data_IF_414137268955
#
_entry.id   IF_414137268955
#
_cell.length_a   1.000
_cell.length_b   1.000
_cell.length_c   1.000
_cell.angle_alpha   90.00
_cell.angle_beta   90.00
_cell.angle_gamma   90.00
#
_symmetry.space_group_name_H-M   'P 1'
#
loop_
_entity.id
_entity.type
_entity.pdbx_description
1 polymer ?
#
# COMPACT_ATOMS: atom_id res chain seq x y z
N UNK A 1 -7.76 -9.66 24.25
CA UNK A 1 -7.81 -9.87 23.68
C UNK A 1 -6.92 -8.84 23.33
N UNK A 2 -6.80 -8.99 23.08
CA UNK A 2 -6.56 -8.73 22.47
C UNK A 2 -6.74 -8.77 21.64
N UNK A 3 -7.24 -8.38 21.39
CA UNK A 3 -7.93 -8.41 21.09
C UNK A 3 -6.97 -7.62 20.14
N UNK A 4 -6.43 -7.08 19.91
CA UNK A 4 -5.99 -6.83 19.01
C UNK A 4 -5.56 -8.03 18.31
N UNK A 5 -5.64 -7.76 16.96
CA UNK A 5 -5.09 -8.42 16.24
C UNK A 5 -4.03 -8.13 15.25
N UNK A 6 -3.25 -8.04 15.31
CA UNK A 6 -2.07 -8.06 14.44
C UNK A 6 -2.23 -8.72 12.93
N UNK A 7 -1.99 -8.72 12.41
CA UNK A 7 -1.82 -8.61 10.71
C UNK A 7 -0.79 -9.60 11.00
N UNK A 8 -1.19 -10.80 10.48
CA UNK A 8 -0.16 -11.56 10.23
C UNK A 8 0.20 -11.79 8.56
N UNK A 9 1.32 -11.26 8.34
CA UNK A 9 1.28 -11.22 6.92
C UNK A 9 2.68 -12.32 6.70
N UNK A 10 3.06 -12.76 5.05
CA UNK A 10 4.12 -13.43 4.84
C UNK A 10 5.36 -12.39 4.54
N UNK A 11 6.54 -13.44 4.12
CA UNK A 11 7.24 -12.47 3.86
C UNK A 11 7.48 -11.57 2.53
N UNK A 12 6.58 -12.48 1.21
CA UNK A 12 6.51 -11.84 -0.25
C UNK A 12 5.95 -10.40 0.01
N UNK A 13 5.08 -10.89 0.83
CA UNK A 13 3.36 -9.86 1.34
C UNK A 13 4.40 -8.55 1.57
N UNK A 14 5.04 -8.38 3.11
CA UNK A 14 5.55 -7.74 3.76
C UNK A 14 7.08 -6.80 2.87
N UNK A 15 7.54 -8.26 2.07
CA UNK A 15 8.81 -7.45 1.06
C UNK A 15 8.23 -6.32 0.38
N UNK A 16 6.80 -6.80 -0.54
CA UNK A 16 5.88 -5.92 -1.72
C UNK A 16 5.79 -5.02 -0.75
N UNK A 17 5.16 -4.80 0.36
CA UNK A 17 4.58 -3.18 1.12
C UNK A 17 5.91 -2.51 1.19
N UNK A 18 6.91 -2.70 1.93
CA UNK A 18 7.66 -2.53 2.07
C UNK A 18 8.44 -1.76 0.66
N UNK A 19 8.48 -1.98 0.06
CA UNK A 19 9.05 -1.67 -1.76
C UNK A 19 8.03 -0.78 -2.13
N UNK A 20 6.41 -0.94 -1.56
CA UNK A 20 5.88 -0.09 -2.31
C UNK A 20 5.58 1.51 -1.34
N UNK A 21 6.48 1.24 -0.09
CA UNK A 21 6.28 2.72 1.08
C UNK A 21 7.82 3.18 0.48
N UNK A 22 8.90 2.48 0.07
CA UNK A 22 10.00 2.65 -0.31
C UNK A 22 9.82 3.52 -1.70
N UNK A 23 8.79 3.40 -2.50
CA UNK A 23 9.11 4.37 -3.70
C UNK A 23 8.07 5.42 -3.24
N UNK A 24 7.22 5.37 -2.67
CA UNK A 24 6.00 6.57 -2.30
C UNK A 24 6.86 7.35 -1.70
N UNK A 25 7.83 6.73 -0.18
CA UNK A 25 8.00 7.88 0.42
C UNK A 25 9.19 8.63 -0.48
N UNK A 26 10.04 7.99 -1.00
CA UNK A 26 10.81 8.46 -2.26
C UNK A 26 10.42 9.96 -2.96
N UNK A 27 8.98 9.78 -3.19
CA UNK A 27 8.61 10.62 -4.22
C UNK A 27 8.26 11.58 -3.19
N UNK A 28 7.23 10.76 -2.04
CA UNK A 28 6.83 12.47 -1.06
C UNK A 28 6.88 11.77 -0.11
N UNK A 29 8.31 12.73 0.59
CA UNK A 29 8.83 12.29 1.74
C UNK A 29 7.79 12.38 3.19
N UNK A 30 6.83 13.44 3.08
CA UNK A 30 5.95 13.43 4.09
C UNK A 30 4.67 11.86 3.97
N UNK A 31 4.81 10.99 3.69
CA UNK A 31 3.87 10.17 3.34
C UNK A 31 3.45 9.08 4.60
N UNK A 32 2.18 9.20 5.46
CA UNK A 32 2.62 8.40 5.86
C UNK A 32 1.42 6.42 5.00
N UNK A 33 1.67 5.64 6.80
CA UNK A 33 0.62 4.66 5.72
C UNK A 33 0.30 3.70 6.50
N UNK A 34 -0.94 3.02 6.35
CA UNK A 34 -1.18 2.12 7.39
C UNK A 34 -1.67 0.90 6.56
N UNK A 35 -1.85 -0.10 6.86
CA UNK A 35 -2.02 -1.75 6.31
C UNK A 35 -3.07 -2.08 6.74
N UNK A 36 -4.38 -2.39 5.71
CA UNK A 36 -5.40 -2.96 6.36
C UNK A 36 -5.66 -4.29 5.45
N UNK A 37 -6.61 -5.30 6.05
CA UNK A 37 -7.40 -6.29 5.18
C UNK A 37 -9.00 -5.54 4.50
N UNK A 38 -8.89 -6.20 3.61
CA UNK A 38 -10.13 -5.91 2.87
C UNK A 38 -10.98 -7.11 2.00
N UNK A 39 -12.39 -6.85 1.99
CA UNK A 39 -12.59 -7.79 1.55
C UNK A 39 -13.36 -7.91 0.06
N UNK A 40 -13.33 -6.73 -0.77
CA UNK A 40 -14.06 -6.12 -1.73
C UNK A 40 -13.20 -5.28 -2.39
N UNK A 41 -11.83 -5.77 -3.05
CA UNK A 41 -11.71 -6.88 -3.48
C UNK A 41 -11.44 -7.65 -2.00
N UNK A 42 -10.86 -8.93 -1.46
CA UNK A 42 -9.95 -9.30 -0.66
C UNK A 42 -9.05 -9.14 -0.93
N UNK A 43 -8.05 -8.81 -0.16
CA UNK A 43 -6.63 -8.67 0.17
C UNK A 43 -6.05 -7.28 1.05
N UNK A 44 -5.16 -7.45 0.70
CA UNK A 44 -4.39 -6.31 1.33
C UNK A 44 -4.14 -4.82 1.36
N UNK A 45 -4.29 -4.02 2.03
CA UNK A 45 -4.78 -2.45 1.67
C UNK A 45 -3.83 -1.90 2.21
N UNK A 46 -2.75 -1.12 1.42
CA UNK A 46 -1.74 -0.36 1.75
C UNK A 46 -2.53 1.35 1.55
N UNK A 47 -2.57 1.82 2.86
CA UNK A 47 -3.52 3.38 2.59
C UNK A 47 -2.20 4.46 2.72
N UNK A 48 -1.96 4.88 1.69
CA UNK A 48 -0.99 6.08 1.90
C UNK A 48 -1.57 7.17 1.78
N UNK A 49 -0.99 8.08 3.17
CA UNK A 49 -1.85 9.72 3.36
C UNK A 49 -0.90 10.36 2.65
N UNK A 50 -1.26 11.02 1.57
CA UNK A 50 0.17 11.71 0.80
C UNK A 50 -0.68 13.30 0.50
N UNK A 51 0.07 14.42 0.74
CA UNK A 51 -0.25 15.96 0.86
C UNK A 51 -0.09 16.15 -0.73
N UNK A 52 -0.80 16.08 -1.18
CA UNK A 52 -0.74 15.96 -3.07
C UNK A 52 -2.38 16.61 -3.08
N UNK A 53 -2.21 17.60 -4.32
CA UNK A 53 -3.59 17.69 -5.20
C UNK A 53 -4.38 16.75 -5.91
N UNK A 54 -3.83 16.29 -6.06
CA UNK A 54 -4.26 15.01 -7.39
C UNK A 54 -3.43 13.75 -6.65
N UNK A 55 -4.33 12.37 -5.20
CA UNK A 55 -4.11 11.88 -4.83
C UNK A 55 -3.76 10.49 -6.26
N UNK A 56 -4.21 10.78 -7.09
CA UNK A 56 -3.34 9.96 -8.28
C UNK A 56 -2.64 9.63 -8.62
N UNK A 57 -1.68 10.53 -8.92
CA UNK A 57 -0.45 11.11 -8.97
C UNK A 57 0.02 9.88 -8.09
N UNK A 58 -0.09 9.56 -6.91
CA UNK A 58 0.74 8.85 -5.93
C UNK A 58 0.49 7.32 -6.32
N UNK A 59 -0.56 6.95 -7.02
CA UNK A 59 -1.03 5.37 -7.89
C UNK A 59 0.11 5.51 -8.96
N UNK A 60 -0.43 6.73 -9.63
CA UNK A 60 0.76 6.38 -10.98
C UNK A 60 1.71 6.05 -10.76
N UNK A 61 2.64 6.80 -9.46
CA UNK A 61 3.91 6.57 -9.42
C UNK A 61 4.56 5.16 -9.24
N UNK A 62 3.33 4.66 -8.17
CA UNK A 62 3.60 2.93 -8.34
C UNK A 62 3.36 1.95 -9.19
N UNK A 63 2.39 2.41 -10.30
CA UNK A 63 2.01 1.80 -11.02
C UNK A 63 2.26 0.23 -11.64
N UNK A 64 3.82 0.64 -11.94
CA UNK A 64 4.48 -0.37 -12.61
C UNK A 64 4.66 -1.79 -11.44
N UNK A 65 5.01 -0.90 -10.19
CA UNK A 65 5.75 -1.72 -9.42
C UNK A 65 4.38 -2.20 -8.77
N UNK A 66 2.87 -1.95 -8.61
CA UNK A 66 2.19 -2.66 -8.20
C UNK A 66 1.02 -3.68 -9.18
N UNK A 67 1.90 -3.47 -10.47
CA UNK A 67 1.07 -4.54 -11.58
C UNK A 67 2.58 -5.60 -11.28
N UNK A 68 3.12 -5.66 -10.87
CA UNK A 68 4.53 -6.80 -10.87
C UNK A 68 3.92 -7.39 -9.92
N UNK A 69 3.37 -6.96 -8.42
CA UNK A 69 3.39 -7.51 -7.62
C UNK A 69 2.08 -7.80 -7.59
N UNK A 70 1.18 -7.51 -8.04
CA UNK A 70 -0.23 -8.20 -8.24
C UNK A 70 -0.40 -9.20 -9.33
N UNK A 71 0.57 -9.26 -10.35
CA UNK A 71 0.47 -10.21 -11.52
C UNK A 71 1.60 -11.35 -11.48
N UNK A 72 2.70 -10.69 -11.81
CA UNK A 72 3.87 -11.07 -11.48
C UNK A 72 4.00 -12.23 -10.25
N UNK A 73 3.85 -11.70 -9.18
CA UNK A 73 4.17 -11.86 -7.87
C UNK A 73 2.67 -13.22 -7.13
N UNK A 74 1.75 -12.52 -8.00
CA UNK A 74 0.24 -12.74 -7.47
C UNK A 74 0.08 -12.67 -6.08
N UNK A 75 0.41 -11.46 -5.57
CA UNK A 75 -0.08 -11.28 -4.49
C UNK A 75 -0.98 -10.07 -4.30
N UNK A 76 -2.30 -10.35 -4.08
CA UNK A 76 -3.65 -9.31 -3.30
C UNK A 76 -3.48 -7.94 -2.40
N UNK A 77 -2.47 -6.94 -3.08
CA UNK A 77 -1.92 -6.24 -2.59
C UNK A 77 -2.58 -4.67 -3.33
N UNK A 78 -3.17 -3.73 -2.84
CA UNK A 78 -3.62 -2.85 -3.63
C UNK A 78 -3.36 -1.37 -2.43
N UNK A 79 -3.41 -0.73 -3.62
CA UNK A 79 -2.97 0.81 -2.68
C UNK A 79 -3.94 1.56 -2.73
N UNK A 80 -4.31 2.61 -2.04
CA UNK A 80 -5.49 3.08 -1.39
C UNK A 80 -4.93 4.62 -1.31
N UNK A 81 -4.78 5.57 -2.24
CA UNK A 81 -4.06 7.07 -1.86
C UNK A 81 -5.20 7.80 -1.41
N UNK A 82 -4.67 8.85 -0.56
CA UNK A 82 -5.58 9.22 0.48
C UNK A 82 -4.88 10.96 1.02
N UNK A 83 -5.88 12.09 0.81
CA UNK A 83 -5.72 12.86 1.28
C UNK A 83 -5.54 13.30 2.86
N UNK A 84 -4.64 13.80 3.49
CA UNK A 84 -4.49 14.11 4.73
C UNK A 84 -6.01 15.20 5.48
N UNK A 85 -6.20 15.08 6.36
CA UNK A 85 -7.36 15.71 7.15
C UNK A 85 -6.99 17.11 7.62
#
# INVERSE_FOLDING_TARGET
MSTERSLVLDEPTQDALEELKRLISQRYPGATFEVAEGEDPEGIYLLATVDVEDVEEVLDAVLDQLFTIQVERGLPIYVIPLEPL
#
